data_IF_165635872086
#
_entry.id   IF_165635872086
#
_cell.length_a   1.000
_cell.length_b   1.000
_cell.length_c   1.000
_cell.angle_alpha   90.00
_cell.angle_beta   90.00
_cell.angle_gamma   90.00
#
_symmetry.space_group_name_H-M   'P 1'
#
loop_
_entity.id
_entity.type
_entity.pdbx_description
1 polymer ?
#
# COMPACT_ATOMS: atom_id res chain seq x y z
N UNK A 1 3.25 -21.47 36.04
CA UNK A 1 3.23 -21.43 34.30
C UNK A 1 4.27 -21.68 33.75
N UNK A 2 5.21 -20.30 34.37
CA UNK A 2 6.52 -20.45 33.93
C UNK A 2 6.62 -19.46 32.05
N UNK A 3 5.84 -18.30 32.68
CA UNK A 3 5.54 -17.43 31.45
C UNK A 3 6.17 -16.32 31.89
N UNK A 4 6.66 -15.90 32.93
CA UNK A 4 7.50 -15.01 33.60
C UNK A 4 6.58 -13.79 34.59
N UNK A 5 7.39 -12.76 34.79
CA UNK A 5 6.04 -11.70 35.37
C UNK A 5 5.84 -11.14 34.24
N UNK A 6 4.41 -10.89 35.23
CA UNK A 6 3.29 -9.76 34.75
C UNK A 6 3.91 -8.53 34.14
N UNK A 7 3.60 -7.35 33.39
CA UNK A 7 3.80 -6.34 33.16
C UNK A 7 2.53 -5.49 33.13
N UNK A 8 2.71 -4.67 34.09
CA UNK A 8 0.97 -3.75 34.33
C UNK A 8 1.58 -2.71 33.65
N UNK A 9 0.48 -2.43 32.86
CA UNK A 9 0.10 -1.36 32.11
C UNK A 9 -1.22 -0.77 32.12
N UNK A 10 -1.26 0.56 31.68
CA UNK A 10 -2.48 1.62 31.40
C UNK A 10 -2.95 1.92 30.26
N UNK A 11 -3.32 0.71 29.14
CA UNK A 11 -4.11 1.77 28.03
C UNK A 11 -4.02 2.74 28.36
N UNK A 12 -5.73 3.48 29.31
CA UNK A 12 -6.53 5.04 28.80
C UNK A 12 -5.16 5.82 29.35
N UNK A 13 -3.97 5.09 29.75
CA UNK A 13 -3.21 6.62 30.94
C UNK A 13 -1.91 6.27 30.11
N UNK A 14 -1.72 5.31 29.50
CA UNK A 14 -0.30 5.40 28.81
C UNK A 14 0.86 4.91 29.78
N UNK A 15 0.46 4.48 30.86
CA UNK A 15 1.23 3.86 31.80
C UNK A 15 2.16 2.49 31.35
N UNK A 16 3.30 2.16 31.59
CA UNK A 16 4.03 0.80 31.50
C UNK A 16 3.65 0.75 30.00
N UNK A 17 3.92 1.43 29.14
CA UNK A 17 3.86 1.10 27.83
C UNK A 17 5.21 1.03 27.02
N UNK A 18 5.87 1.70 27.78
CA UNK A 18 7.50 1.84 27.20
C UNK A 18 8.26 0.29 27.81
N UNK A 19 8.00 0.14 29.25
CA UNK A 19 8.33 -0.79 30.04
C UNK A 19 8.15 -2.17 28.95
N UNK A 20 6.82 -2.04 28.35
CA UNK A 20 6.01 -3.72 27.74
C UNK A 20 6.89 -3.74 26.30
N UNK A 21 6.77 -2.69 25.52
CA UNK A 21 7.64 -2.38 24.25
C UNK A 21 9.11 -2.76 24.54
N UNK A 22 10.34 -1.94 25.92
CA UNK A 22 11.08 -2.63 25.81
C UNK A 22 10.70 -4.05 26.01
N UNK A 23 10.51 -4.86 26.52
CA UNK A 23 10.16 -6.02 26.79
C UNK A 23 10.21 -7.10 25.22
N UNK A 24 9.15 -6.67 24.81
CA UNK A 24 9.07 -6.98 23.35
C UNK A 24 9.90 -6.76 22.56
N UNK A 25 11.10 -5.74 22.61
CA UNK A 25 12.35 -5.86 21.41
C UNK A 25 13.19 -6.86 21.87
N UNK A 26 13.13 -7.55 23.48
CA UNK A 26 13.93 -8.45 24.11
C UNK A 26 13.77 -10.07 23.41
N UNK A 27 12.44 -9.94 22.68
CA UNK A 27 11.92 -11.23 21.98
C UNK A 27 12.00 -11.31 20.60
N UNK A 28 12.26 -9.88 20.02
CA UNK A 28 12.05 -10.15 18.76
C UNK A 28 13.55 -10.32 18.06
N UNK A 29 13.33 -11.29 17.16
CA UNK A 29 14.91 -11.75 16.35
C UNK A 29 15.86 -10.69 16.08
N UNK A 30 17.14 -10.74 16.22
CA UNK A 30 17.81 -9.69 15.53
C UNK A 30 17.28 -9.16 14.37
N UNK A 31 17.16 -7.29 13.86
CA UNK A 31 17.37 -7.14 12.78
C UNK A 31 17.99 -7.62 11.60
N UNK A 32 18.11 -9.12 11.15
CA UNK A 32 19.42 -9.75 10.63
C UNK A 32 19.55 -8.59 9.12
N UNK A 33 18.87 -7.55 9.48
CA UNK A 33 19.94 -6.44 8.02
C UNK A 33 18.96 -7.15 6.92
N UNK A 34 18.16 -7.74 6.38
CA UNK A 34 18.31 -8.08 5.13
C UNK A 34 18.02 -6.55 4.41
N UNK A 35 18.91 -6.30 3.69
CA UNK A 35 19.09 -4.95 2.86
C UNK A 35 17.69 -4.94 2.13
N UNK A 36 16.36 -4.14 2.38
CA UNK A 36 15.85 -4.14 1.40
C UNK A 36 16.64 -4.13 0.27
N UNK A 37 16.15 -4.94 -1.31
CA UNK A 37 16.48 -4.79 -2.28
C UNK A 37 16.47 -3.26 -2.55
N UNK A 38 17.23 -2.48 -2.28
CA UNK A 38 17.45 -0.98 -2.78
C UNK A 38 16.83 -0.39 -4.56
N UNK A 39 17.63 -1.52 -4.79
CA UNK A 39 16.75 -1.39 -6.51
C UNK A 39 14.93 -1.35 -6.96
N UNK A 40 14.19 -1.45 -6.20
CA UNK A 40 12.93 -2.56 -5.88
C UNK A 40 12.26 -1.04 -5.34
N UNK A 41 11.28 -0.47 -6.65
CA UNK A 41 10.77 0.75 -6.47
C UNK A 41 9.41 0.09 -5.81
N UNK A 42 8.71 0.60 -4.54
CA UNK A 42 7.67 0.76 -4.02
C UNK A 42 6.52 1.83 -4.74
N UNK A 43 5.55 1.10 -5.22
CA UNK A 43 4.73 1.54 -5.76
C UNK A 43 3.07 1.36 -5.49
N UNK A 44 2.58 3.03 -5.06
CA UNK A 44 1.04 2.58 -4.73
C UNK A 44 0.20 3.26 -5.80
N UNK A 45 -0.83 2.74 -5.83
CA UNK A 45 -1.79 2.61 -7.06
C UNK A 45 -3.02 3.39 -6.37
N UNK A 46 -3.48 4.74 -5.95
CA UNK A 46 -4.28 5.54 -5.04
C UNK A 46 -5.31 6.06 -6.38
N UNK A 47 -6.47 6.52 -5.82
CA UNK A 47 -7.65 7.29 -6.13
C UNK A 47 -8.69 7.14 -5.82
N UNK A 48 -10.02 7.37 -6.25
CA UNK A 48 -11.29 7.28 -5.51
C UNK A 48 -11.64 6.13 -6.16
N UNK A 49 -12.87 5.14 -5.47
CA UNK A 49 -13.81 3.91 -6.22
C UNK A 49 -14.21 4.43 -7.70
N UNK A 50 -13.80 2.86 -8.30
CA UNK A 50 -14.55 2.77 -9.60
C UNK A 50 -13.24 4.04 -11.07
N UNK A 51 -12.22 4.35 -10.49
CA UNK A 51 -11.41 5.25 -11.29
C UNK A 51 -10.74 4.30 -12.24
N UNK A 52 -10.53 2.99 -11.97
CA UNK A 52 -9.94 1.85 -12.45
C UNK A 52 -8.58 1.42 -11.98
N UNK A 53 -8.12 1.92 -11.21
CA UNK A 53 -7.49 1.14 -10.45
C UNK A 53 -6.89 -0.54 -10.40
N UNK A 54 -8.01 -1.47 -10.43
CA UNK A 54 -7.90 -2.82 -10.67
C UNK A 54 -7.37 -2.96 -12.05
N UNK A 55 -7.89 -2.50 -13.15
CA UNK A 55 -8.04 -2.88 -14.54
C UNK A 55 -6.27 -2.14 -14.60
N UNK A 56 -6.23 -0.92 -14.30
CA UNK A 56 -4.63 -0.63 -14.79
C UNK A 56 -3.17 -1.79 -13.77
N UNK A 57 -3.86 -1.62 -12.51
CA UNK A 57 -2.92 -3.25 -12.12
C UNK A 57 -2.73 -4.65 -12.95
N UNK A 58 -4.25 -5.03 -13.16
CA UNK A 58 -4.08 -6.07 -13.95
C UNK A 58 -3.69 -6.08 -15.37
N UNK A 59 -3.77 -4.76 -15.89
CA UNK A 59 -3.07 -4.80 -17.53
C UNK A 59 -1.12 -4.34 -16.92
N UNK A 60 -0.90 -3.91 -16.08
CA UNK A 60 0.77 -3.81 -15.85
C UNK A 60 1.23 -5.20 -15.62
N UNK A 61 0.18 -5.95 -14.80
CA UNK A 61 0.98 -7.45 -13.93
C UNK A 61 0.50 -8.71 -15.45
N UNK A 62 -0.84 -8.44 -16.10
CA UNK A 62 -0.95 -9.19 -17.37
C UNK A 62 -0.02 -9.09 -18.45
N UNK A 63 0.10 -8.18 -18.83
CA UNK A 63 1.54 -7.87 -20.31
C UNK A 63 2.34 -8.96 -20.16
N UNK A 64 3.05 -8.66 -19.12
CA UNK A 64 4.78 -8.98 -18.88
C UNK A 64 4.64 -10.08 -17.52
N UNK A 65 5.29 -11.31 -17.59
CA UNK A 65 5.25 -12.19 -16.99
C UNK A 65 5.81 -12.21 -15.34
N UNK A 66 5.30 -12.09 -14.73
CA UNK A 66 5.21 -11.63 -13.13
C UNK A 66 5.90 -12.67 -12.92
N UNK A 67 6.96 -12.88 -11.85
CA UNK A 67 7.69 -13.82 -11.69
C UNK A 67 7.18 -13.24 -10.15
N UNK A 68 6.16 -14.06 -9.47
CA UNK A 68 5.56 -14.28 -8.49
C UNK A 68 5.99 -15.05 -7.92
N UNK A 69 7.66 -14.70 -7.00
CA UNK A 69 8.39 -15.12 -6.50
C UNK A 69 8.18 -15.61 -5.30
N UNK A 70 7.58 -16.47 -4.97
CA UNK A 70 7.34 -17.47 -3.83
C UNK A 70 8.65 -17.56 -3.08
N UNK A 71 9.93 -16.69 -2.87
CA UNK A 71 11.07 -16.75 -2.13
C UNK A 71 10.56 -16.74 -0.94
N UNK A 72 10.25 -18.13 -0.22
CA UNK A 72 10.54 -18.33 1.16
C UNK A 72 11.20 -17.58 1.97
N UNK A 73 11.12 -16.20 2.49
CA UNK A 73 12.06 -15.35 3.62
C UNK A 73 12.14 -14.18 2.96
N UNK A 74 11.80 -13.41 2.10
CA UNK A 74 10.90 -12.28 2.37
C UNK A 74 9.45 -12.12 2.83
N UNK A 75 9.91 -10.83 3.88
CA UNK A 75 8.64 -10.50 4.64
C UNK A 75 7.52 -9.83 3.24
N UNK A 76 7.73 -10.02 2.47
CA UNK A 76 6.28 -9.55 1.41
C UNK A 76 5.20 -9.92 1.57
N UNK A 77 4.45 -8.80 2.06
CA UNK A 77 2.97 -9.31 2.32
C UNK A 77 2.16 -9.78 1.47
N UNK A 78 1.51 -11.10 1.70
CA UNK A 78 0.65 -11.45 0.75
C UNK A 78 -0.36 -11.02 -0.28
N UNK A 79 0.22 -9.44 -0.43
CA UNK A 79 -0.80 -8.74 -0.89
C UNK A 79 -0.73 -7.94 -2.15
N UNK A 80 1.12 -7.92 -2.16
CA UNK A 80 1.85 -7.16 -3.13
C UNK A 80 1.92 -7.65 -4.47
N UNK A 81 2.64 -7.32 -5.43
CA UNK A 81 2.62 -7.79 -6.62
C UNK A 81 4.22 -7.10 -6.93
N UNK A 82 5.17 -8.27 -7.00
CA UNK A 82 6.72 -7.50 -8.02
C UNK A 82 6.24 -7.85 -9.03
N UNK A 83 7.19 -6.91 -9.89
CA UNK A 83 7.09 -6.73 -11.18
C UNK A 83 8.48 -5.99 -11.78
N UNK A 84 9.29 -6.73 -12.55
CA UNK A 84 10.36 -6.51 -13.38
C UNK A 84 10.21 -6.32 -14.61
N UNK A 85 11.25 -5.42 -14.79
CA UNK A 85 11.69 -5.26 -16.65
C UNK A 85 12.74 -4.51 -16.99
N UNK A 86 12.81 -4.29 -18.43
CA UNK A 86 14.00 -4.01 -18.72
C UNK A 86 14.60 -2.34 -17.80
N UNK A 87 13.52 -1.53 -17.29
CA UNK A 87 13.96 -0.27 -16.97
C UNK A 87 13.99 -0.51 -15.15
N UNK A 88 13.84 -1.61 -14.78
CA UNK A 88 13.74 -1.79 -13.68
C UNK A 88 12.80 -3.05 -12.71
N UNK A 89 12.89 -2.67 -11.27
CA UNK A 89 12.23 -3.62 -10.26
C UNK A 89 11.00 -2.90 -9.52
N UNK A 90 9.80 -3.44 -9.35
CA UNK A 90 8.85 -2.64 -8.90
C UNK A 90 8.04 -3.45 -7.84
N UNK A 91 7.92 -2.92 -7.11
CA UNK A 91 6.64 -3.49 -5.97
C UNK A 91 5.00 -2.77 -5.85
N UNK A 92 4.64 -3.58 -6.51
CA UNK A 92 2.82 -2.70 -6.34
C UNK A 92 2.32 -3.17 -4.80
N UNK A 93 2.01 -2.15 -4.04
CA UNK A 93 1.64 -2.39 -2.75
C UNK A 93 -0.12 -2.64 -3.14
N UNK A 94 -0.60 -3.44 -2.06
CA UNK A 94 -2.11 -3.99 -1.61
C UNK A 94 -2.70 -4.02 -2.97
N UNK A 95 -2.06 -4.76 -3.67
CA UNK A 95 -2.92 -5.52 -5.10
C UNK A 95 -3.81 -6.67 -4.72
N UNK A 96 -3.58 -7.18 -3.73
CA UNK A 96 -4.50 -8.18 -3.47
C UNK A 96 -6.05 -7.60 -3.31
N UNK A 97 -5.87 -6.34 -2.19
CA UNK A 97 -7.36 -5.68 -2.24
C UNK A 97 -8.13 -4.97 -3.20
N UNK A 98 -7.27 -4.83 -4.39
CA UNK A 98 -8.08 -4.45 -6.07
C UNK A 98 -8.01 -5.59 -6.60
N UNK A 99 -7.91 -6.65 -6.62
CA UNK A 99 -7.85 -7.79 -7.82
C UNK A 99 -9.33 -8.69 -6.58
N UNK A 100 -9.89 -8.30 -5.42
CA UNK A 100 -10.71 -9.19 -4.90
C UNK A 100 -11.95 -7.68 -5.29
N UNK A 101 -12.44 -8.36 -6.47
CA UNK A 101 -14.38 -6.74 -7.04
C UNK A 101 -15.13 -7.69 -5.69
N UNK A 102 -15.13 -7.33 -4.64
CA UNK A 102 -15.97 -7.40 -3.47
C UNK A 102 -17.33 -6.71 -3.69
N UNK A 103 -18.62 -7.41 -3.95
CA UNK A 103 -19.31 -6.35 -3.68
C UNK A 103 -19.96 -5.59 -2.55
N UNK A 104 -20.32 -4.44 -2.73
CA UNK A 104 -20.24 -3.73 -1.54
C UNK A 104 -21.02 -3.17 -1.05
N UNK A 105 -20.99 -2.73 0.15
CA UNK A 105 -21.81 -1.79 1.04
C UNK A 105 -21.16 -0.65 1.33
N UNK A 106 -21.92 0.65 1.80
CA UNK A 106 -21.19 1.57 2.13
C UNK A 106 -20.32 1.99 3.34
N UNK A 107 -20.20 1.00 3.85
CA UNK A 107 -19.12 1.05 4.69
C UNK A 107 -17.62 0.96 4.33
N UNK A 108 -17.96 1.34 3.10
CA UNK A 108 -16.19 1.01 2.64
C UNK A 108 -15.60 2.24 2.49
N UNK A 109 -15.61 3.27 2.97
CA UNK A 109 -15.31 4.64 2.42
C UNK A 109 -14.35 4.96 3.00
N UNK A 110 -14.38 4.32 4.62
CA UNK A 110 -13.58 4.69 5.59
C UNK A 110 -12.21 3.37 5.73
N UNK A 111 -12.80 2.45 5.14
CA UNK A 111 -11.89 1.35 4.80
C UNK A 111 -10.56 1.42 3.62
N UNK A 112 -11.36 2.30 2.53
CA UNK A 112 -10.58 2.80 1.29
C UNK A 112 -9.39 4.09 1.82
N UNK A 113 -9.85 4.60 2.66
CA UNK A 113 -9.06 5.87 2.73
C UNK A 113 -8.03 5.19 3.95
N UNK A 114 -8.21 4.92 4.93
CA UNK A 114 -7.31 3.93 5.92
C UNK A 114 -6.44 2.99 4.72
N UNK A 115 -6.74 2.11 3.90
CA UNK A 115 -5.91 1.07 3.33
C UNK A 115 -5.07 1.80 1.78
N UNK A 116 -5.36 3.76 1.49
CA UNK A 116 -4.93 4.57 1.10
C UNK A 116 -3.89 4.96 1.93
N UNK A 117 -4.32 5.47 3.29
CA UNK A 117 -2.81 5.79 4.08
C UNK A 117 -1.79 4.98 4.10
N UNK A 118 -2.18 3.26 4.30
CA UNK A 118 -0.87 2.47 4.74
C UNK A 118 -0.12 2.09 3.32
N UNK A 119 -0.81 2.06 2.04
CA UNK A 119 0.10 2.22 0.86
C UNK A 119 0.93 3.18 0.67
N UNK A 120 0.31 4.59 1.11
CA UNK A 120 1.24 5.48 0.78
C UNK A 120 2.34 5.46 1.45
N UNK A 121 2.05 5.45 2.60
CA UNK A 121 3.29 5.25 3.97
C UNK A 121 4.44 4.10 3.65
N UNK A 122 4.05 3.27 3.24
CA UNK A 122 4.92 1.88 2.47
C UNK A 122 5.86 2.24 0.77
N UNK A 123 5.15 3.29 0.44
CA UNK A 123 6.10 3.51 -1.30
C UNK A 123 6.83 4.32 -1.45
N UNK A 124 7.82 4.23 -2.14
CA UNK A 124 8.64 5.54 -2.70
C UNK A 124 7.50 6.27 -4.06
N UNK A 125 6.88 5.85 -4.79
CA UNK A 125 5.73 6.44 -5.79
C UNK A 125 4.35 6.31 -5.60
N UNK A 126 3.39 7.06 -5.50
CA UNK A 126 2.07 6.86 -5.54
C UNK A 126 2.01 7.77 -6.89
N UNK A 127 0.99 6.64 -7.75
CA UNK A 127 -0.04 6.26 -8.36
C UNK A 127 -1.43 7.19 -8.64
N UNK A 128 -1.51 8.35 -8.57
CA UNK A 128 -2.86 9.26 -8.51
C UNK A 128 -3.54 8.64 -9.51
N UNK A 129 -4.64 8.23 -9.44
CA UNK A 129 -5.45 7.93 -10.99
C UNK A 129 -6.86 8.80 -10.78
N UNK A 130 -6.95 9.78 -11.96
CA UNK A 130 -8.33 10.49 -12.12
C UNK A 130 -9.21 9.63 -13.41
N UNK A 131 -10.22 9.95 -13.40
CA UNK A 131 -11.15 9.58 -14.51
C UNK A 131 -10.76 10.75 -15.29
N UNK A 132 -10.60 10.25 -16.52
CA UNK A 132 -11.05 11.51 -17.53
C UNK A 132 -12.50 12.19 -17.86
N UNK A 133 -13.46 11.30 -17.65
CA UNK A 133 -14.68 11.75 -17.96
C UNK A 133 -15.26 12.71 -16.90
N UNK A 134 -14.72 12.32 -15.69
CA UNK A 134 -15.32 13.17 -14.59
C UNK A 134 -14.42 14.80 -14.33
N UNK A 135 -13.15 14.22 -14.36
CA UNK A 135 -12.45 15.42 -14.37
C UNK A 135 -11.45 15.14 -12.96
N UNK A 136 -11.38 16.42 -12.12
CA UNK A 136 -10.43 16.39 -10.97
C UNK A 136 -11.60 16.72 -9.85
N UNK A 137 -11.75 16.31 -9.33
CA UNK A 137 -12.64 15.95 -7.88
C UNK A 137 -12.24 16.67 -6.53
N UNK A 138 -13.02 16.97 -5.58
CA UNK A 138 -12.43 17.23 -4.42
C UNK A 138 -11.73 15.80 -3.47
N UNK A 139 -12.74 14.45 -4.18
CA UNK A 139 -11.49 13.52 -3.49
C UNK A 139 -10.89 12.60 -3.96
N UNK A 140 -10.18 13.62 -5.33
CA UNK A 140 -9.30 12.95 -6.16
C UNK A 140 -8.07 14.38 -5.38
N UNK A 141 -8.47 15.52 -5.52
CA UNK A 141 -7.52 16.62 -4.45
C UNK A 141 -7.18 15.93 -2.88
N UNK A 142 -8.29 15.27 -2.32
CA UNK A 142 -7.96 14.72 -1.08
C UNK A 142 -7.08 13.71 -0.65
N UNK A 143 -7.08 13.07 -1.84
CA UNK A 143 -5.75 11.49 -1.68
C UNK A 143 -4.67 11.73 -2.28
N UNK A 144 -4.37 13.41 -3.17
CA UNK A 144 -3.38 13.50 -3.64
C UNK A 144 -2.72 14.42 -2.78
N UNK A 145 -3.51 15.27 -1.96
CA UNK A 145 -2.91 16.10 -0.55
C UNK A 145 -2.21 14.93 0.35
N UNK A 146 -3.07 13.78 1.07
CA UNK A 146 -1.74 12.55 1.55
C UNK A 146 -1.01 11.89 1.04
N UNK A 147 -0.53 11.69 -0.53
CA UNK A 147 1.07 11.40 -0.81
C UNK A 147 1.46 12.71 -1.05
N UNK A 148 0.90 14.04 -0.79
CA UNK A 148 2.18 15.17 -1.05
C UNK A 148 2.82 15.14 0.49
N UNK A 149 1.62 15.21 1.38
CA UNK A 149 1.77 15.73 2.88
C UNK A 149 2.88 14.08 3.29
N UNK A 150 2.88 12.87 2.96
CA UNK A 150 3.92 12.09 3.31
C UNK A 150 4.95 11.95 2.52
N UNK A 151 5.38 13.04 1.78
CA UNK A 151 6.68 13.27 1.34
C UNK A 151 6.78 12.14 -0.30
N UNK A 152 5.72 11.89 -0.70
CA UNK A 152 5.85 10.78 -1.48
C UNK A 152 5.88 11.36 -3.00
N UNK A 153 7.18 10.80 -3.68
CA UNK A 153 6.59 10.90 -5.08
C UNK A 153 5.62 10.97 -5.99
N UNK A 154 4.93 11.84 -6.81
CA UNK A 154 3.70 11.57 -7.23
C UNK A 154 3.48 11.85 -8.64
N UNK A 155 2.76 10.71 -9.18
CA UNK A 155 2.27 10.93 -10.50
C UNK A 155 0.64 10.67 -10.69
N UNK A 156 0.26 11.59 -11.28
CA UNK A 156 -0.88 11.97 -11.81
C UNK A 156 -1.36 10.97 -13.01
N UNK A 157 -2.17 10.19 -13.41
CA UNK A 157 -2.60 9.34 -13.95
C UNK A 157 -4.29 9.63 -14.47
N UNK A 158 -4.36 9.99 -15.69
CA UNK A 158 -5.48 10.35 -16.52
C UNK A 158 -6.02 8.95 -16.76
N UNK A 159 -7.16 8.36 -16.24
CA UNK A 159 -7.45 7.52 -16.83
C UNK A 159 -8.39 7.07 -17.65
N UNK A 160 -8.80 5.93 -18.50
CA UNK A 160 -10.66 5.81 -18.97
C UNK A 160 -10.50 7.53 -20.70
N UNK A 161 -9.28 7.67 -21.03
CA UNK A 161 -9.24 8.35 -22.03
C UNK A 161 -9.69 8.47 -23.09
N UNK A 162 -9.61 6.65 -23.17
CA UNK A 162 -10.59 6.50 -24.86
C UNK A 162 -12.34 6.75 -24.96
N UNK A 163 -12.91 6.96 -23.39
CA UNK A 163 -14.11 7.01 -23.46
C UNK A 163 -14.74 8.78 -22.97
N UNK A 164 -13.66 9.68 -23.36
CA UNK A 164 -13.47 11.13 -23.54
C UNK A 164 -13.89 11.23 -24.88
N UNK A 165 -15.03 12.14 -25.07
CA UNK A 165 -16.01 12.34 -26.55
C UNK A 165 -14.33 13.59 -27.23
N UNK A 166 -14.43 13.18 -28.45
CA UNK A 166 -13.50 14.19 -28.94
C UNK A 166 -14.24 15.73 -29.42
#
# INVERSE_FOLDING_TARGET
LGLGDPIAISAVHGHGTGDLLDACFQYLPPDDGEEEDSDVVQVAIIGKPNVGKSSLTNKILGEQRVIVSNVAGTTRDAIDSYFENSYGKYNFIDTAGMRKKSKVDDSIEKYSVLRATMAIERSDVCLILIDAQEGVTEQDTKVAGMAHDSGKACIIVVNKWDAVEK
#
